data_IF_101145095172
#
_entry.id   IF_101145095172
#
_cell.length_a   1.000
_cell.length_b   1.000
_cell.length_c   1.000
_cell.angle_alpha   90.00
_cell.angle_beta   90.00
_cell.angle_gamma   90.00
#
_symmetry.space_group_name_H-M   'P 1'
#
loop_
_entity.id
_entity.type
_entity.pdbx_description
1 polymer ?
#
# COMPACT_ATOMS: atom_id res chain seq x y z
N UNK A 1 6.43 2.18 15.67
CA UNK A 1 5.31 1.73 15.28
C UNK A 1 4.78 1.27 16.62
N UNK A 2 3.36 2.10 16.61
CA UNK A 2 2.16 1.40 17.66
C UNK A 2 1.17 0.60 17.35
N UNK A 3 0.31 0.05 17.82
CA UNK A 3 -0.62 -0.63 17.47
C UNK A 3 -1.71 -1.39 18.07
N UNK A 4 -2.83 -0.61 18.33
CA UNK A 4 -3.57 -1.46 19.33
C UNK A 4 -4.59 -2.00 18.42
N UNK A 5 -5.09 -3.16 18.62
CA UNK A 5 -6.01 -3.89 18.07
C UNK A 5 -7.18 -4.99 18.99
N UNK A 6 -8.26 -4.98 18.98
CA UNK A 6 -9.12 -5.40 19.60
C UNK A 6 -10.08 -6.61 18.44
N UNK A 7 -10.68 -7.30 19.68
CA UNK A 7 -11.47 -8.81 18.69
C UNK A 7 -13.08 -8.92 19.40
N UNK A 8 -13.92 -9.14 18.75
CA UNK A 8 -15.54 -9.25 19.30
C UNK A 8 -15.90 -10.54 18.47
N UNK A 9 -15.71 -11.80 19.38
CA UNK A 9 -17.27 -12.89 18.80
C UNK A 9 -18.10 -12.15 18.78
N UNK A 10 -18.85 -12.45 17.64
CA UNK A 10 -20.01 -12.62 16.83
C UNK A 10 -20.59 -14.06 16.66
N UNK A 11 -22.10 -13.64 17.13
CA UNK A 11 -22.84 -15.61 16.64
C UNK A 11 -22.68 -15.74 15.29
N UNK A 12 -22.89 -17.03 14.80
CA UNK A 12 -22.54 -17.98 13.72
C UNK A 12 -20.99 -17.73 13.68
N UNK A 13 -19.91 -17.85 13.88
CA UNK A 13 -18.58 -18.49 14.27
C UNK A 13 -18.14 -17.18 13.17
N UNK A 14 -18.47 -15.94 13.76
CA UNK A 14 -18.33 -14.56 12.80
C UNK A 14 -17.28 -14.25 13.98
N UNK A 15 -16.33 -13.62 13.75
CA UNK A 15 -15.37 -12.38 14.31
C UNK A 15 -15.04 -10.97 14.04
N UNK A 16 -15.42 -10.30 14.49
CA UNK A 16 -15.37 -9.04 14.04
C UNK A 16 -13.57 -8.24 15.20
N UNK A 17 -12.85 -7.90 14.08
CA UNK A 17 -11.60 -7.30 14.73
C UNK A 17 -11.55 -5.98 13.76
N UNK A 18 -10.89 -5.50 15.22
CA UNK A 18 -10.06 -3.51 14.90
C UNK A 18 -8.65 -3.41 15.11
N UNK A 19 -8.45 -2.32 14.80
CA UNK A 19 -6.97 -2.12 14.79
C UNK A 19 -6.80 -0.60 14.30
N UNK A 20 -6.06 -0.08 14.88
CA UNK A 20 -5.18 1.21 14.77
C UNK A 20 -4.38 0.96 14.87
N UNK A 21 -3.53 1.42 13.34
CA UNK A 21 -1.80 1.41 13.82
C UNK A 21 -1.10 2.91 13.29
N UNK A 22 -0.28 3.68 14.10
CA UNK A 22 0.67 4.23 13.60
C UNK A 22 2.18 4.42 13.54
N UNK A 23 2.33 4.72 12.15
CA UNK A 23 3.75 4.56 11.86
C UNK A 23 4.40 5.84 12.03
N UNK A 24 5.75 5.76 12.46
CA UNK A 24 6.34 7.42 12.84
C UNK A 24 8.13 6.90 12.27
N UNK A 25 8.38 7.79 11.28
CA UNK A 25 9.34 7.66 10.65
C UNK A 25 10.21 9.34 10.49
N UNK A 26 11.53 8.70 10.68
CA UNK A 26 12.36 9.82 10.66
C UNK A 26 13.57 9.17 9.73
N UNK A 27 14.26 10.17 8.82
CA UNK A 27 14.76 10.17 7.55
C UNK A 27 16.12 10.90 7.45
N UNK A 28 17.28 10.37 6.86
CA UNK A 28 17.88 11.51 6.89
C UNK A 28 19.11 11.03 6.27
N UNK A 29 20.12 12.19 5.20
CA UNK A 29 21.54 11.25 4.23
C UNK A 29 20.72 11.17 2.57
N UNK A 30 19.73 12.21 2.46
CA UNK A 30 19.27 12.28 1.50
C UNK A 30 20.22 12.78 0.17
N UNK A 31 20.22 12.87 -0.73
CA UNK A 31 20.90 13.07 -2.22
C UNK A 31 20.71 14.27 -2.37
N UNK A 32 21.40 15.28 -3.13
CA UNK A 32 21.24 16.29 -3.79
C UNK A 32 20.43 15.97 -4.89
N UNK A 33 20.04 17.23 -5.09
CA UNK A 33 18.72 17.76 -6.48
C UNK A 33 17.79 16.26 -5.96
N UNK A 34 17.22 15.94 -4.93
CA UNK A 34 15.79 14.85 -4.73
C UNK A 34 15.01 15.82 -3.54
N UNK A 35 13.78 15.93 -4.22
CA UNK A 35 12.73 16.57 -2.92
C UNK A 35 12.45 15.05 -2.09
N UNK A 36 12.41 15.84 -0.82
CA UNK A 36 13.05 14.93 0.46
C UNK A 36 11.98 15.44 1.57
N UNK A 37 11.51 14.73 2.42
CA UNK A 37 11.33 14.87 4.03
C UNK A 37 11.74 14.12 5.06
N UNK A 38 12.60 14.73 5.94
CA UNK A 38 12.77 14.19 7.29
C UNK A 38 11.78 13.63 7.67
N UNK A 39 10.52 13.63 8.01
CA UNK A 39 9.25 12.91 8.67
C UNK A 39 8.11 12.64 8.10
N UNK A 40 7.69 11.41 8.36
CA UNK A 40 6.42 11.16 8.01
C UNK A 40 5.55 10.65 8.90
N UNK A 41 4.73 10.91 9.07
CA UNK A 41 3.45 10.01 10.25
C UNK A 41 2.36 8.94 9.25
N UNK A 42 2.08 8.00 9.70
CA UNK A 42 0.93 7.23 8.85
C UNK A 42 0.22 6.85 10.07
N UNK A 43 -1.15 6.80 9.84
CA UNK A 43 -2.40 6.55 10.44
C UNK A 43 -2.96 5.43 10.22
N UNK A 44 -3.74 4.27 10.31
CA UNK A 44 -3.53 3.18 9.76
C UNK A 44 -5.59 2.83 10.79
N UNK A 45 -6.75 2.59 10.14
CA UNK A 45 -7.57 1.84 10.64
C UNK A 45 -8.21 1.07 10.03
N UNK A 46 -7.98 -0.48 10.65
CA UNK A 46 -8.42 -1.33 10.15
C UNK A 46 -10.02 -1.84 10.35
N UNK A 47 -10.67 -2.57 9.91
CA UNK A 47 -11.94 -3.23 10.31
C UNK A 47 -11.32 -4.61 9.26
N UNK A 48 -12.07 -6.01 9.65
CA UNK A 48 -11.62 -7.20 9.63
C UNK A 48 -13.15 -8.06 10.18
N UNK A 49 -13.47 -8.59 8.98
CA UNK A 49 -14.56 -9.91 9.71
C UNK A 49 -14.30 -11.00 9.13
N UNK A 50 -13.96 -12.06 10.08
CA UNK A 50 -13.41 -13.72 9.75
C UNK A 50 -14.57 -14.84 10.34
N UNK A 51 -14.68 -15.22 9.36
CA UNK A 51 -15.54 -16.62 9.47
C UNK A 51 -14.84 -17.70 9.06
N UNK A 52 -15.13 -18.61 10.03
CA UNK A 52 -15.27 -20.10 9.72
C UNK A 52 -16.35 -20.82 9.09
N UNK A 53 -16.14 -20.70 7.40
CA UNK A 53 -17.20 -21.95 6.82
C UNK A 53 -17.43 -23.12 6.72
N UNK A 54 -16.55 -23.62 7.34
CA UNK A 54 -16.27 -25.35 7.70
C UNK A 54 -15.30 -25.47 8.10
N UNK A 55 -15.15 -26.66 9.21
CA UNK A 55 -14.06 -27.04 10.04
C UNK A 55 -12.28 -26.93 8.84
N UNK A 56 -12.58 -26.69 7.37
CA UNK A 56 -11.01 -26.77 6.84
C UNK A 56 -11.33 -25.26 6.02
N UNK A 57 -12.26 -24.37 5.99
CA UNK A 57 -12.30 -23.53 5.35
C UNK A 57 -12.39 -21.99 5.91
N UNK A 58 -11.72 -21.27 6.48
CA UNK A 58 -11.60 -19.79 7.28
C UNK A 58 -11.83 -19.06 5.31
N UNK A 59 -12.62 -18.35 5.98
CA UNK A 59 -12.64 -16.75 4.99
C UNK A 59 -12.37 -15.24 5.95
N UNK A 60 -11.59 -14.18 5.49
CA UNK A 60 -11.39 -13.31 5.93
C UNK A 60 -11.58 -12.44 4.98
N UNK A 61 -12.76 -10.49 5.54
CA UNK A 61 -12.53 -9.61 4.52
C UNK A 61 -12.09 -8.22 5.02
N UNK A 62 -11.07 -7.42 5.13
CA UNK A 62 -10.92 -6.16 5.62
C UNK A 62 -11.24 -5.27 4.58
N UNK A 63 -11.18 -4.07 5.41
CA UNK A 63 -11.24 -2.75 5.03
C UNK A 63 -9.99 -2.06 5.50
N UNK A 64 -9.08 -1.56 5.23
CA UNK A 64 -7.96 -0.57 5.65
C UNK A 64 -8.24 0.76 5.13
N UNK A 65 -8.72 1.90 5.65
CA UNK A 65 -8.06 3.00 5.56
C UNK A 65 -7.11 3.63 6.15
N UNK A 66 -5.89 4.63 5.68
CA UNK A 66 -4.73 5.21 6.26
C UNK A 66 -4.49 6.45 5.30
N UNK A 67 -3.86 7.43 6.38
CA UNK A 67 -3.80 9.02 6.15
C UNK A 67 -2.17 9.32 6.44
N UNK A 68 -1.51 9.17 5.49
CA UNK A 68 0.12 9.57 5.28
C UNK A 68 0.09 11.16 5.60
N UNK A 69 1.16 11.67 6.08
CA UNK A 69 1.30 13.08 6.16
C UNK A 69 2.72 12.94 7.13
N UNK A 70 3.38 14.83 7.00
CA UNK A 70 4.36 14.42 7.66
C UNK A 70 5.47 15.79 7.54
N UNK A 71 6.31 16.17 7.26
CA UNK A 71 7.39 17.23 7.80
C UNK A 71 7.54 17.80 6.23
N UNK A 72 7.44 19.49 5.76
CA UNK A 72 7.47 19.84 4.59
C UNK A 72 8.67 19.52 3.82
N UNK A 73 8.58 19.56 2.54
CA UNK A 73 9.13 18.88 1.41
C UNK A 73 10.42 20.07 1.49
N UNK A 74 11.76 19.44 1.68
CA UNK A 74 12.83 19.74 1.46
C UNK A 74 13.18 19.84 -0.06
N UNK A 75 14.01 21.22 -0.27
CA UNK A 75 14.42 21.09 -1.43
C UNK A 75 15.90 21.21 -1.37
N UNK A 76 16.76 20.30 -2.11
CA UNK A 76 18.11 20.79 -2.08
C UNK A 76 18.76 21.63 -3.06
N UNK A 77 18.67 22.81 -2.74
CA UNK A 77 18.97 23.42 -4.01
C UNK A 77 20.15 23.98 -4.45
N UNK A 78 21.36 22.79 -4.62
CA UNK A 78 23.00 23.17 -5.01
C UNK A 78 22.62 22.65 -6.09
N UNK A 79 22.68 24.26 -7.23
CA UNK A 79 22.52 24.77 -8.63
C UNK A 79 21.60 24.92 -9.03
N UNK A 80 22.08 25.76 -9.33
CA UNK A 80 20.74 26.64 -10.51
C UNK A 80 19.34 27.22 -10.36
N UNK A 81 18.76 26.71 -9.16
CA UNK A 81 17.78 27.29 -8.72
C UNK A 81 16.64 26.76 -9.35
N UNK A 82 16.74 25.44 -10.75
CA UNK A 82 16.12 25.07 -11.17
C UNK A 82 14.76 24.64 -10.26
N UNK A 83 13.39 25.31 -10.74
CA UNK A 83 12.24 24.82 -9.50
C UNK A 83 11.42 23.83 -10.06
N UNK A 84 11.78 23.51 -11.53
CA UNK A 84 11.38 22.33 -11.83
C UNK A 84 11.26 20.20 -11.03
N UNK A 85 12.82 20.50 -10.18
CA UNK A 85 12.92 19.01 -9.96
C UNK A 85 12.30 19.37 -8.42
N UNK A 86 11.57 20.22 -7.73
CA UNK A 86 10.69 20.44 -6.16
C UNK A 86 9.57 20.05 -6.39
N UNK A 87 9.08 20.02 -7.70
CA UNK A 87 7.41 19.69 -7.79
C UNK A 87 6.78 18.43 -7.51
N UNK A 88 7.83 17.25 -8.10
CA UNK A 88 6.89 16.37 -8.06
C UNK A 88 7.62 15.70 -6.70
N UNK A 89 6.64 15.27 -5.73
CA UNK A 89 7.35 14.63 -4.43
C UNK A 89 7.37 12.76 -4.67
N UNK A 90 8.31 11.97 -4.05
CA UNK A 90 8.33 10.75 -4.36
C UNK A 90 7.17 9.91 -3.61
N UNK A 91 6.60 8.95 -4.39
CA UNK A 91 5.52 8.25 -4.24
C UNK A 91 5.56 7.70 -2.43
N UNK A 92 6.92 7.33 -2.29
CA UNK A 92 6.72 7.03 -0.91
C UNK A 92 6.53 7.92 0.41
N UNK A 93 7.21 9.28 -0.02
CA UNK A 93 6.95 10.01 1.34
C UNK A 93 6.07 11.28 0.72
N UNK A 94 5.16 11.31 -0.30
CA UNK A 94 3.90 12.00 -0.20
C UNK A 94 2.97 11.67 0.75
N UNK A 95 2.25 12.76 1.09
CA UNK A 95 0.74 13.07 1.74
C UNK A 95 0.04 11.95 0.50
N UNK A 96 -0.40 10.88 1.40
CA UNK A 96 -1.63 9.81 0.77
C UNK A 96 -2.55 9.90 1.80
N UNK A 97 -4.03 9.90 1.04
CA UNK A 97 -4.76 8.56 1.58
C UNK A 97 -5.00 7.69 0.78
N UNK A 98 -5.60 6.32 1.79
CA UNK A 98 -5.61 4.71 1.05
C UNK A 98 -6.53 4.66 1.42
N UNK A 99 -7.45 3.87 0.32
CA UNK A 99 -8.55 3.10 0.57
C UNK A 99 -8.01 1.38 0.22
N UNK A 100 -7.76 0.74 1.12
CA UNK A 100 -7.34 -1.22 0.71
C UNK A 100 -8.78 -1.70 0.87
N UNK A 101 -8.88 -2.60 0.60
CA UNK A 101 -9.93 -4.00 0.50
C UNK A 101 -9.19 -5.20 0.26
N UNK A 102 -8.95 -6.20 1.43
CA UNK A 102 -8.16 -7.62 1.25
C UNK A 102 -9.36 -8.76 1.67
N UNK A 103 -9.34 -9.58 0.86
CA UNK A 103 -10.01 -10.82 0.54
C UNK A 103 -8.68 -11.72 1.17
N UNK A 104 -9.01 -13.03 2.16
CA UNK A 104 -7.89 -14.24 2.59
C UNK A 104 -9.17 -15.08 2.81
N UNK A 105 -8.73 -16.19 2.29
CA UNK A 105 -9.36 -17.45 2.16
C UNK A 105 -8.15 -18.46 2.66
N UNK A 106 -8.00 -19.45 3.49
CA UNK A 106 -7.51 -20.60 4.00
C UNK A 106 -8.34 -21.47 3.87
N UNK A 107 -7.71 -22.37 3.01
CA UNK A 107 -8.38 -23.95 2.94
C UNK A 107 -7.44 -25.32 3.26
N UNK A 108 -7.85 -26.16 4.13
CA UNK A 108 -7.28 -27.40 4.43
C UNK A 108 -8.03 -28.59 3.72
N UNK A 109 -8.38 -28.78 2.91
CA UNK A 109 -9.37 -29.49 1.80
C UNK A 109 -8.97 -31.04 2.29
N UNK A 110 -7.58 -31.40 2.95
CA UNK A 110 -7.42 -32.47 3.43
C UNK A 110 -6.22 -32.01 4.72
N UNK A 111 -5.78 -33.37 5.37
CA UNK A 111 -4.94 -33.03 6.35
C UNK A 111 -3.56 -32.80 5.64
N UNK A 112 -3.13 -33.19 4.07
CA UNK A 112 -1.85 -32.98 3.70
C UNK A 112 -1.65 -31.52 3.11
N UNK A 113 -2.79 -30.96 3.05
CA UNK A 113 -2.95 -30.37 2.14
C UNK A 113 -3.44 -28.29 2.72
N UNK A 114 -2.71 -27.46 2.51
CA UNK A 114 -3.06 -26.61 3.20
C UNK A 114 -3.10 -25.40 1.76
N UNK A 115 -3.87 -24.74 1.39
CA UNK A 115 -3.98 -23.83 0.15
C UNK A 115 -4.29 -22.00 1.15
N UNK A 116 -3.63 -21.45 0.60
CA UNK A 116 -3.70 -19.81 1.23
C UNK A 116 -4.50 -18.79 -0.39
N UNK A 117 -5.20 -18.06 -0.14
CA UNK A 117 -5.65 -17.31 -1.42
C UNK A 117 -5.59 -15.84 -0.56
N UNK A 118 -4.79 -14.91 -1.89
CA UNK A 118 -5.34 -13.24 -0.95
C UNK A 118 -5.56 -12.90 -2.35
N UNK A 119 -6.48 -11.67 -1.91
CA UNK A 119 -6.71 -10.42 -3.25
C UNK A 119 -6.75 -9.31 -2.32
N UNK A 120 -5.37 -8.68 -2.87
CA UNK A 120 -5.33 -6.76 -2.35
C UNK A 120 -5.88 -6.07 -3.38
N UNK A 121 -6.60 -5.49 -3.24
CA UNK A 121 -6.96 -3.78 -3.93
C UNK A 121 -7.01 -2.90 -2.98
N UNK A 122 -6.22 -1.42 -3.54
CA UNK A 122 -6.02 -0.28 -2.78
C UNK A 122 -5.87 0.58 -3.77
N UNK A 123 -6.30 2.13 -3.62
CA UNK A 123 -6.32 3.01 -4.05
C UNK A 123 -6.13 4.00 -3.16
N UNK A 124 -4.78 4.71 -3.96
CA UNK A 124 -4.36 6.16 -3.26
C UNK A 124 -4.79 7.57 -3.90
N UNK A 125 -4.87 8.71 -3.32
CA UNK A 125 -4.99 10.00 -3.33
C UNK A 125 -4.26 10.78 -3.06
N UNK A 126 -3.17 11.63 -3.33
CA UNK A 126 -1.81 11.86 -3.05
C UNK A 126 -2.04 13.26 -2.82
N UNK A 127 -3.80 13.82 -3.23
CA UNK A 127 -4.16 15.71 -3.29
C UNK A 127 -3.50 16.12 -3.90
N UNK A 128 -4.01 17.53 -3.83
CA UNK A 128 -2.72 18.19 -4.60
C UNK A 128 -2.34 19.35 -3.60
N UNK A 129 -0.73 19.31 -3.79
CA UNK A 129 0.05 20.37 -3.28
C UNK A 129 -0.58 21.69 -3.47
N UNK A 130 -0.29 22.35 -2.62
CA UNK A 130 -0.83 23.72 -2.42
C UNK A 130 0.34 24.42 -3.55
N UNK A 131 -0.39 25.19 -4.59
CA UNK A 131 -0.28 26.04 -5.59
C UNK A 131 0.56 25.58 -6.69
N UNK A 132 0.36 24.25 -6.76
CA UNK A 132 0.88 23.39 -7.76
C UNK A 132 -0.23 22.33 -8.46
N UNK A 133 -0.90 22.38 -9.90
CA UNK A 133 -0.95 21.23 -10.71
C UNK A 133 -0.23 20.24 -11.10
N UNK A 134 0.85 20.17 -10.79
CA UNK A 134 1.89 19.13 -10.67
C UNK A 134 1.95 18.04 -9.77
N UNK A 135 3.03 16.92 -9.97
CA UNK A 135 3.08 16.02 -9.41
C UNK A 135 2.16 14.77 -9.58
N UNK A 136 1.94 14.02 -8.47
CA UNK A 136 0.84 12.67 -7.98
C UNK A 136 -0.23 13.22 -8.04
N UNK A 137 -1.25 12.35 -8.26
CA UNK A 137 -2.59 12.46 -8.28
C UNK A 137 -3.45 11.29 -7.82
N UNK A 138 -3.39 10.39 -8.28
CA UNK A 138 -4.13 9.22 -8.00
C UNK A 138 -2.90 7.51 -7.80
N UNK A 139 -3.17 6.43 -7.13
CA UNK A 139 -2.31 5.70 -7.55
C UNK A 139 -3.85 4.37 -7.09
N UNK A 140 -3.28 3.32 -7.99
CA UNK A 140 -3.64 2.03 -7.62
C UNK A 140 -3.15 0.62 -7.12
N UNK A 141 -3.30 -0.20 -6.71
CA UNK A 141 -2.25 -1.43 -6.51
C UNK A 141 -3.23 -2.48 -5.99
N UNK A 142 -3.21 -3.11 -7.33
CA UNK A 142 -3.90 -4.96 -7.23
C UNK A 142 -2.45 -6.01 -7.03
N UNK A 143 -2.44 -7.08 -6.01
CA UNK A 143 -2.19 -8.31 -5.29
C UNK A 143 -3.14 -9.47 -5.28
N UNK A 144 -2.83 -10.38 -6.32
CA UNK A 144 -3.40 -11.86 -5.83
C UNK A 144 -2.19 -13.07 -5.11
N UNK A 145 -2.23 -13.44 -4.60
CA UNK A 145 -1.68 -14.35 -4.12
C UNK A 145 -2.00 -16.07 -3.95
N UNK A 146 -1.55 -16.70 -3.93
CA UNK A 146 -1.80 -18.57 -4.03
C UNK A 146 -0.76 -18.79 -3.59
N UNK A 147 -1.04 -19.69 -2.34
CA UNK A 147 -0.02 -20.39 -1.53
C UNK A 147 -0.55 -21.84 -1.16
N UNK A 148 0.43 -22.75 -1.45
CA UNK A 148 0.08 -24.23 -1.51
C UNK A 148 1.20 -25.05 -1.00
N UNK A 149 0.65 -25.52 0.46
CA UNK A 149 1.89 -26.65 0.83
C UNK A 149 1.10 -27.63 1.10
N UNK A 150 2.11 -29.02 0.91
CA UNK A 150 1.79 -30.42 0.55
C UNK A 150 2.78 -31.01 1.59
N UNK A 151 2.00 -31.96 2.24
CA UNK A 151 3.15 -32.83 3.32
C UNK A 151 2.81 -34.39 2.79
N UNK A 152 3.73 -34.47 2.56
CA UNK A 152 3.89 -36.10 1.51
C UNK A 152 3.93 -37.18 2.62
N UNK A 153 4.84 -36.83 4.15
CA UNK A 153 5.26 -37.32 5.33
C UNK A 153 5.80 -36.40 6.26
N UNK A 154 6.04 -36.90 6.97
CA UNK A 154 6.84 -36.43 8.38
C UNK A 154 7.63 -35.37 8.02
N UNK A 155 8.68 -36.30 7.43
CA UNK A 155 9.82 -35.74 6.76
C UNK A 155 10.18 -34.90 5.69
N UNK A 156 8.91 -35.30 4.81
CA UNK A 156 9.05 -34.41 3.72
C UNK A 156 8.05 -33.23 3.05
N UNK A 157 8.10 -31.99 2.95
CA UNK A 157 7.07 -30.92 2.56
C UNK A 157 7.16 -30.45 1.00
N UNK A 158 6.55 -30.34 0.41
CA UNK A 158 6.68 -29.20 -0.40
C UNK A 158 5.37 -27.91 -0.64
N UNK A 159 6.16 -26.38 -0.80
CA UNK A 159 5.56 -25.94 -0.96
C UNK A 159 5.58 -25.08 -2.02
N UNK A 160 4.26 -24.42 -3.11
CA UNK A 160 4.43 -23.50 -4.29
C UNK A 160 3.53 -22.19 -3.98
N UNK A 161 4.05 -21.31 -4.35
CA UNK A 161 3.30 -20.03 -4.32
C UNK A 161 3.77 -19.55 -6.01
N UNK A 162 2.18 -18.78 -5.93
CA UNK A 162 2.11 -17.67 -7.15
C UNK A 162 1.85 -16.08 -6.69
N UNK A 163 2.64 -15.11 -7.12
CA UNK A 163 2.02 -13.65 -6.40
C UNK A 163 1.82 -13.21 -8.02
N UNK A 164 0.83 -12.01 -8.42
CA UNK A 164 1.16 -10.99 -9.32
C UNK A 164 0.53 -9.68 -8.78
N UNK A 165 1.24 -8.50 -8.73
CA UNK A 165 1.52 -7.49 -8.80
C UNK A 165 0.92 -6.34 -9.29
N UNK A 166 0.72 -5.61 -9.19
CA UNK A 166 0.17 -4.55 -10.41
C UNK A 166 -0.16 -3.67 -9.77
N UNK A 167 0.62 -2.40 -10.36
CA UNK A 167 1.06 -1.04 -9.56
C UNK A 167 0.26 -0.18 -10.64
N UNK A 168 -0.68 1.00 -10.76
CA UNK A 168 -0.65 2.62 -11.72
C UNK A 168 -0.25 3.29 -10.62
N UNK A 169 0.29 4.53 -11.37
CA UNK A 169 0.34 5.74 -10.75
C UNK A 169 0.23 6.41 -11.64
N UNK A 170 -1.06 7.64 -11.59
CA UNK A 170 -1.37 8.77 -12.12
C UNK A 170 -0.25 9.90 -11.62
N UNK A 171 0.33 10.85 -12.45
CA UNK A 171 1.42 11.64 -12.14
C UNK A 171 1.05 12.93 -13.39
N UNK A 172 1.17 14.08 -13.03
CA UNK A 172 1.13 15.42 -13.91
C UNK A 172 2.28 16.06 -13.90
N UNK A 173 3.01 16.16 -14.83
CA UNK A 173 4.83 16.46 -15.00
C UNK A 173 4.40 17.59 -16.75
N UNK A 174 5.36 18.46 -16.20
CA UNK A 174 6.02 19.57 -17.16
C UNK A 174 6.98 19.12 -18.14
N UNK A 175 6.70 19.19 -19.46
CA UNK A 175 7.47 18.87 -20.44
C UNK A 175 8.65 19.51 -20.32
N UNK A 176 10.07 19.17 -20.13
CA UNK A 176 10.99 19.80 -20.20
C UNK A 176 11.60 20.62 -21.45
N UNK A 177 11.33 20.19 -22.17
CA UNK A 177 11.89 20.49 -23.39
C UNK A 177 10.93 21.66 -24.89
N UNK A 178 9.90 21.66 -23.79
CA UNK A 178 8.94 23.15 -23.96
C UNK A 178 8.68 24.17 -22.71
N UNK A 179 9.11 24.87 -22.55
CA UNK A 179 9.05 26.14 -21.85
C UNK A 179 7.76 26.77 -21.62
N UNK A 180 7.17 26.72 -22.57
CA UNK A 180 5.34 26.62 -22.89
C UNK A 180 4.78 25.90 -22.02
N UNK A 181 4.69 25.58 -21.06
CA UNK A 181 3.70 24.82 -20.20
C UNK A 181 2.39 23.79 -20.30
N UNK A 182 3.13 22.81 -21.91
CA UNK A 182 2.18 21.68 -22.04
C UNK A 182 2.64 21.01 -20.70
N UNK A 183 1.37 20.61 -20.41
CA UNK A 183 0.78 19.24 -19.40
C UNK A 183 0.87 18.11 -20.21
N UNK A 184 1.70 17.17 -19.41
CA UNK A 184 2.05 15.81 -19.90
C UNK A 184 1.72 14.77 -18.56
N UNK A 185 0.62 14.33 -18.86
CA UNK A 185 -0.21 12.98 -17.97
C UNK A 185 0.83 12.42 -18.71
N UNK A 186 1.23 11.84 -17.05
CA UNK A 186 2.30 10.13 -17.32
C UNK A 186 1.29 9.12 -16.65
N UNK A 187 1.13 8.38 -16.99
CA UNK A 187 0.29 6.36 -16.84
C UNK A 187 1.29 5.49 -16.76
N UNK A 188 2.31 5.27 -15.18
CA UNK A 188 2.98 4.40 -14.97
C UNK A 188 2.59 3.51 -14.92
N UNK A 189 2.59 1.72 -15.70
CA UNK A 189 1.97 1.02 -15.06
C UNK A 189 3.44 -0.20 -14.82
N UNK A 190 3.73 -0.43 -13.68
CA UNK A 190 4.00 -2.11 -13.07
C UNK A 190 3.37 -2.93 -13.06
N UNK A 191 4.01 -3.93 -13.76
CA UNK A 191 3.97 -5.41 -13.51
C UNK A 191 4.88 -6.44 -12.95
#
# INVERSE_FOLDING_TARGET
TSKFEASYALPKDFRLIGSIDYDHRNRSGFASNTSHRNRTDEISYRAELRRSLSDTLTGTISYIYSDRFGSDFLTNTKGNGDPFFNLIAPFNLADRTRNKVRFMANWEPIDALSLQVAIDESFDDYGHRAGSDLGLRKGSARNYSLDATYTFSEAWQATAWFSRNETHIDQVSRNPETLTGIREVWDARLQ
#
